data_IF_207842209458
#
_entry.id   IF_207842209458
#
_cell.length_a   1.000
_cell.length_b   1.000
_cell.length_c   1.000
_cell.angle_alpha   90.00
_cell.angle_beta   90.00
_cell.angle_gamma   90.00
#
_symmetry.space_group_name_H-M   'P 1'
#
loop_
_entity.id
_entity.type
_entity.pdbx_description
1 polymer ?
#
# COMPACT_ATOMS: atom_id res chain seq x y z
N UNK A 1 10.31 -5.58 -57.36
CA UNK A 1 9.64 -4.43 -56.56
C UNK A 1 9.23 -5.01 -55.26
N UNK A 2 9.93 -4.78 -54.52
CA UNK A 2 9.97 -5.60 -53.30
C UNK A 2 8.79 -4.87 -52.33
N UNK A 3 7.77 -5.23 -51.84
CA UNK A 3 6.80 -4.59 -50.98
C UNK A 3 7.54 -4.84 -49.77
N UNK A 4 8.18 -4.00 -48.98
CA UNK A 4 7.86 -4.39 -47.39
C UNK A 4 6.76 -4.06 -46.78
N UNK A 5 6.14 -5.00 -46.07
CA UNK A 5 4.69 -4.75 -45.47
C UNK A 5 5.54 -4.25 -43.82
N UNK A 6 5.23 -3.17 -43.72
CA UNK A 6 5.52 -2.70 -42.32
C UNK A 6 4.22 -3.12 -40.97
N UNK A 7 4.76 -3.61 -40.24
CA UNK A 7 3.49 -4.48 -39.36
C UNK A 7 3.42 -2.80 -38.47
N UNK A 8 2.70 -2.79 -38.02
CA UNK A 8 1.93 -1.30 -36.63
C UNK A 8 1.27 -2.12 -36.25
N UNK A 9 2.21 -2.46 -34.63
CA UNK A 9 1.66 -2.61 -33.38
C UNK A 9 0.88 -1.86 -32.93
N UNK A 10 -0.40 -2.01 -32.55
CA UNK A 10 -1.11 -1.17 -31.87
C UNK A 10 -1.51 -1.64 -30.67
N UNK A 11 -0.29 -1.30 -29.50
CA UNK A 11 -0.33 -1.54 -27.52
C UNK A 11 -1.67 -1.10 -27.38
N UNK A 12 -2.46 -1.71 -26.93
CA UNK A 12 -4.27 -1.31 -26.03
C UNK A 12 -3.66 -1.11 -25.08
N UNK A 13 -3.26 0.01 -24.34
CA UNK A 13 -3.06 0.48 -23.16
C UNK A 13 -4.54 0.20 -22.49
N UNK A 14 -4.56 -0.31 -21.00
CA UNK A 14 -4.95 -1.29 -20.49
C UNK A 14 -5.30 0.02 -19.64
N UNK A 15 -6.16 0.73 -19.54
CA UNK A 15 -6.94 1.55 -18.73
C UNK A 15 -7.86 1.16 -17.59
N UNK A 16 -7.26 1.54 -16.55
CA UNK A 16 -7.74 1.31 -15.10
C UNK A 16 -9.00 2.17 -15.15
N UNK A 17 -10.26 1.28 -14.79
CA UNK A 17 -11.31 2.43 -15.30
C UNK A 17 -11.56 3.65 -13.44
N UNK A 18 -11.46 2.75 -12.28
CA UNK A 18 -11.44 3.50 -11.09
C UNK A 18 -9.73 3.77 -10.84
N UNK A 19 -9.82 5.44 -11.05
CA UNK A 19 -8.30 5.89 -10.20
C UNK A 19 -8.35 6.04 -8.90
N UNK A 20 -7.88 6.12 -7.44
CA UNK A 20 -7.63 6.49 -6.66
C UNK A 20 -6.29 7.75 -6.45
N UNK A 21 -6.77 8.75 -6.06
CA UNK A 21 -5.82 9.77 -5.82
C UNK A 21 -5.32 9.73 -4.67
N UNK A 22 -4.65 9.01 -3.87
CA UNK A 22 -3.75 8.53 -2.98
C UNK A 22 -3.25 6.87 -2.76
N UNK A 23 -2.14 7.01 -2.54
CA UNK A 23 -1.83 5.56 -2.29
C UNK A 23 -1.69 5.46 -0.80
N UNK A 24 -2.45 5.97 -0.09
CA UNK A 24 -2.28 5.64 1.30
C UNK A 24 -3.14 6.98 1.85
N UNK A 25 -3.83 7.02 3.43
CA UNK A 25 -4.94 7.74 4.08
C UNK A 25 -4.39 8.01 5.47
N UNK A 26 -3.97 9.07 5.78
CA UNK A 26 -3.67 9.38 7.20
C UNK A 26 -5.09 10.10 7.92
N UNK A 27 -5.23 9.19 9.04
CA UNK A 27 -6.73 9.51 9.59
C UNK A 27 -5.90 9.86 10.64
N UNK A 28 -6.30 11.31 10.90
CA UNK A 28 -5.69 11.72 12.69
C UNK A 28 -6.98 11.94 13.70
N UNK A 29 -6.20 11.62 14.32
CA UNK A 29 -7.26 10.77 15.40
C UNK A 29 -7.45 12.76 16.03
N UNK A 30 -7.61 13.60 15.61
CA UNK A 30 -8.39 15.20 15.91
C UNK A 30 -9.23 15.57 14.87
N UNK A 31 -9.34 14.62 13.56
CA UNK A 31 -9.82 14.74 12.52
C UNK A 31 -11.74 14.51 12.68
N UNK A 32 -12.44 14.85 12.65
CA UNK A 32 -13.98 14.18 12.55
C UNK A 32 -13.81 13.11 11.46
N UNK A 33 -13.29 12.80 9.85
CA UNK A 33 -13.36 11.94 9.19
C UNK A 33 -11.77 12.39 7.99
N UNK A 34 -11.46 11.43 7.62
CA UNK A 34 -10.61 11.65 6.02
C UNK A 34 -11.10 11.17 4.98
N UNK A 35 -10.86 11.39 4.06
CA UNK A 35 -11.73 11.73 2.39
C UNK A 35 -10.77 10.58 1.45
N UNK A 36 -10.98 9.71 0.66
CA UNK A 36 -11.03 9.10 0.14
C UNK A 36 -11.52 9.63 -1.55
N UNK A 37 -10.57 9.39 -2.25
CA UNK A 37 -11.32 10.41 -3.71
C UNK A 37 -11.08 9.62 -4.24
N UNK A 38 -11.80 9.33 -5.56
CA UNK A 38 -11.41 8.25 -6.74
C UNK A 38 -12.31 8.89 -7.71
N UNK A 39 -12.31 8.44 -9.35
CA UNK A 39 -12.38 8.72 -10.35
C UNK A 39 -12.57 7.71 -10.90
N UNK A 40 -14.04 7.51 -11.62
CA UNK A 40 -14.00 6.78 -13.09
C UNK A 40 -13.47 7.15 -14.09
N UNK A 41 -12.01 6.95 -14.65
CA UNK A 41 -11.95 7.47 -15.83
C UNK A 41 -11.97 6.26 -16.78
N UNK A 42 -13.01 5.08 -16.41
CA UNK A 42 -13.43 4.42 -17.90
C UNK A 42 -14.51 4.81 -18.59
N UNK A 43 -15.14 4.39 -19.49
CA UNK A 43 -16.03 4.56 -20.61
C UNK A 43 -17.40 3.93 -19.87
N UNK A 44 -17.51 3.36 -18.84
CA UNK A 44 -18.71 2.92 -18.60
C UNK A 44 -18.59 3.02 -17.01
N UNK A 45 -20.23 2.57 -16.82
CA UNK A 45 -20.27 3.29 -15.54
C UNK A 45 -19.81 1.71 -14.54
N UNK A 46 -19.05 2.26 -13.06
CA UNK A 46 -19.18 1.15 -12.17
C UNK A 46 -19.46 1.02 -10.99
N UNK A 47 -20.06 -0.23 -10.80
CA UNK A 47 -20.25 -0.02 -8.94
C UNK A 47 -19.34 -0.06 -8.04
N UNK A 48 -19.02 0.42 -7.35
CA UNK A 48 -18.02 0.41 -6.31
C UNK A 48 -18.37 0.29 -5.28
N UNK A 49 -17.79 -0.84 -4.74
CA UNK A 49 -18.02 -1.25 -3.33
C UNK A 49 -16.66 -0.96 -2.29
N UNK A 50 -16.77 0.01 -1.38
CA UNK A 50 -16.26 0.49 -0.37
C UNK A 50 -15.79 0.01 1.07
N UNK A 51 -15.26 -0.40 1.70
CA UNK A 51 -15.40 -0.88 3.32
C UNK A 51 -13.59 -0.88 3.78
N UNK A 52 -13.23 -0.92 5.15
CA UNK A 52 -11.90 -1.57 5.69
C UNK A 52 -11.94 -2.50 5.94
N UNK A 53 -10.50 -3.23 6.07
CA UNK A 53 -10.16 -4.15 6.91
C UNK A 53 -8.80 -4.24 7.73
N UNK A 54 -8.66 -5.02 8.64
CA UNK A 54 -7.62 -5.49 9.53
C UNK A 54 -6.29 -5.78 9.05
N UNK A 55 -5.97 -5.98 7.90
CA UNK A 55 -4.68 -6.48 7.13
C UNK A 55 -5.02 -7.94 6.54
N UNK A 56 -6.37 -8.52 6.87
CA UNK A 56 -6.70 -10.18 6.91
C UNK A 56 -7.45 -9.98 5.23
N UNK A 57 -6.62 -10.29 3.91
CA UNK A 57 -7.06 -9.81 2.94
C UNK A 57 -8.80 -11.02 2.60
N UNK A 58 -8.67 -12.33 3.29
CA UNK A 58 -9.66 -13.05 2.98
C UNK A 58 -11.04 -12.91 3.76
N UNK A 59 -10.50 -11.83 5.22
CA UNK A 59 -11.88 -11.99 5.79
C UNK A 59 -12.90 -11.50 5.19
N UNK A 60 -14.40 -12.49 5.71
CA UNK A 60 -15.47 -11.63 5.32
C UNK A 60 -15.93 -9.99 5.67
N UNK A 61 -15.57 -8.74 5.27
CA UNK A 61 -16.00 -7.82 5.24
C UNK A 61 -17.21 -7.30 6.38
N UNK A 62 -18.21 -8.30 6.20
CA UNK A 62 -19.50 -8.12 7.05
C UNK A 62 -19.07 -8.66 8.40
N UNK A 63 -18.30 -9.16 8.71
CA UNK A 63 -17.71 -9.78 9.77
C UNK A 63 -15.98 -9.13 10.89
N UNK A 64 -16.17 -8.02 10.37
CA UNK A 64 -14.95 -7.96 10.49
C UNK A 64 -14.95 -6.34 11.81
N UNK A 65 -14.99 -6.87 12.69
CA UNK A 65 -14.98 -5.61 13.79
C UNK A 65 -13.80 -4.91 13.94
N UNK A 66 -13.94 -3.85 12.97
CA UNK A 66 -12.64 -2.61 13.08
C UNK A 66 -13.48 -1.12 13.57
N UNK A 67 -12.57 -0.59 13.64
CA UNK A 67 -13.11 1.08 14.31
C UNK A 67 -13.48 1.86 13.23
N UNK A 68 -13.91 1.59 11.97
CA UNK A 68 -14.02 2.15 11.13
C UNK A 68 -14.44 1.89 10.50
N UNK A 69 -15.63 2.97 9.45
CA UNK A 69 -16.85 3.09 8.94
C UNK A 69 -16.35 4.03 7.39
N UNK A 70 -16.92 2.99 6.30
CA UNK A 70 -16.48 3.54 4.95
C UNK A 70 -18.05 4.09 4.56
N UNK A 71 -18.08 5.51 4.18
CA UNK A 71 -19.70 5.84 3.31
C UNK A 71 -19.30 6.72 2.38
N UNK A 72 -19.91 6.39 1.15
CA UNK A 72 -21.06 5.54 1.20
C UNK A 72 -20.24 3.85 0.87
N UNK A 73 -20.74 3.49 1.11
CA UNK A 73 -20.23 1.65 1.24
C UNK A 73 -20.50 0.62 -0.29
N UNK A 74 -21.63 1.40 -0.67
CA UNK A 74 -21.79 1.02 -2.72
C UNK A 74 -22.31 1.95 -2.86
N UNK A 75 -21.46 2.44 -3.92
CA UNK A 75 -21.62 3.42 -5.41
C UNK A 75 -21.43 3.20 -6.91
N UNK A 76 -22.76 3.56 -7.37
CA UNK A 76 -22.51 3.85 -9.10
C UNK A 76 -21.89 5.08 -8.89
N UNK A 77 -20.78 4.73 -10.01
CA UNK A 77 -20.20 5.93 -10.62
C UNK A 77 -19.84 6.23 -11.96
N UNK A 78 -20.86 6.87 -12.32
CA UNK A 78 -20.60 7.26 -14.03
C UNK A 78 -19.59 7.90 -14.48
N UNK A 79 -19.06 7.23 -16.14
CA UNK A 79 -18.02 7.35 -16.57
C UNK A 79 -17.59 9.30 -16.47
N UNK A 80 -16.22 9.25 -16.35
CA UNK A 80 -15.48 10.55 -15.62
C UNK A 80 -15.79 11.21 -14.68
N UNK A 81 -16.90 10.29 -14.01
CA UNK A 81 -17.17 11.24 -12.97
C UNK A 81 -16.46 10.54 -11.51
N UNK A 82 -16.65 11.51 -10.83
CA UNK A 82 -15.98 11.13 -8.96
C UNK A 82 -16.39 10.53 -7.96
N UNK A 83 -16.47 10.04 -7.15
CA UNK A 83 -16.69 9.58 -5.63
C UNK A 83 -15.94 9.99 -4.56
N UNK A 84 -16.36 10.08 -3.47
CA UNK A 84 -15.50 10.80 -2.40
C UNK A 84 -16.34 9.79 -1.34
N UNK A 85 -15.63 8.43 -1.01
CA UNK A 85 -15.47 7.74 0.11
C UNK A 85 -15.48 8.81 1.68
N UNK A 86 -15.87 8.55 2.55
CA UNK A 86 -15.43 9.14 4.02
C UNK A 86 -15.20 8.45 4.73
N UNK A 87 -14.12 8.12 5.52
CA UNK A 87 -13.92 7.31 6.32
C UNK A 87 -13.94 7.91 7.94
N UNK A 88 -14.71 7.52 8.54
CA UNK A 88 -15.56 7.90 10.08
C UNK A 88 -14.46 6.90 11.27
N UNK A 89 -13.72 7.32 12.58
CA UNK A 89 -13.21 6.32 13.35
C UNK A 89 -14.88 6.59 14.22
N UNK A 90 -15.08 5.13 14.88
CA UNK A 90 -16.36 4.98 15.44
C UNK A 90 -16.36 5.38 16.82
N UNK A 91 -14.92 5.76 17.27
CA UNK A 91 -14.76 5.85 19.05
C UNK A 91 -14.27 4.85 19.76
N UNK A 92 -14.27 3.46 19.35
CA UNK A 92 -13.53 2.60 19.75
C UNK A 92 -12.13 3.03 20.18
N UNK A 93 -11.55 2.58 21.39
CA UNK A 93 -10.08 2.65 22.03
C UNK A 93 -9.19 2.37 20.66
N UNK A 94 -8.13 3.23 20.70
CA UNK A 94 -7.23 3.03 19.65
C UNK A 94 -5.81 3.28 20.50
N UNK A 95 -4.49 2.66 20.26
CA UNK A 95 -3.45 2.94 20.62
C UNK A 95 -2.86 4.68 20.93
N UNK A 96 -2.55 5.58 21.77
CA UNK A 96 -2.59 7.10 21.95
C UNK A 96 -0.95 6.81 21.74
N UNK A 97 0.41 6.12 21.64
CA UNK A 97 1.32 5.98 21.93
C UNK A 97 2.05 5.48 20.81
N UNK A 98 1.04 4.94 20.02
CA UNK A 98 1.70 4.73 18.47
C UNK A 98 0.40 4.78 17.64
N UNK A 99 0.89 4.58 15.82
CA UNK A 99 0.14 4.24 14.99
C UNK A 99 -0.94 3.13 15.29
N UNK A 100 -1.87 3.12 14.70
CA UNK A 100 -2.56 1.65 13.64
C UNK A 100 -2.98 1.88 12.86
N UNK A 101 -2.95 0.59 12.01
CA UNK A 101 -2.68 0.25 10.06
C UNK A 101 -3.60 -0.29 10.38
N UNK A 102 -4.88 0.34 8.87
CA UNK A 102 -6.17 -0.73 8.45
C UNK A 102 -5.30 -0.46 7.19
N UNK A 103 -6.52 -1.00 6.15
CA UNK A 103 -6.42 -1.12 5.04
C UNK A 103 -7.99 -0.53 4.27
N UNK A 104 -8.11 0.22 3.36
CA UNK A 104 -8.92 0.77 2.42
C UNK A 104 -9.52 -0.24 1.18
N UNK A 105 -10.34 -0.90 1.18
CA UNK A 105 -10.73 -1.21 0.22
C UNK A 105 -11.69 -1.16 -1.05
N UNK A 106 -11.38 -0.28 -2.65
CA UNK A 106 -11.90 -0.29 -3.52
C UNK A 106 -12.52 -1.51 -4.66
N UNK A 107 -13.22 -2.19 -4.22
CA UNK A 107 -13.76 -2.97 -5.58
C UNK A 107 -14.72 -2.87 -6.71
N UNK A 108 -13.81 -2.53 -7.82
CA UNK A 108 -14.69 -1.74 -8.93
C UNK A 108 -15.53 -3.00 -10.12
N UNK A 109 -16.56 -3.33 -9.69
CA UNK A 109 -17.25 -4.05 -10.59
C UNK A 109 -18.37 -3.20 -12.00
N UNK A 110 -17.46 -3.72 -13.01
CA UNK A 110 -17.93 -3.55 -14.04
C UNK A 110 -20.13 -3.59 -14.46
N UNK A 111 -20.07 -2.91 -15.00
CA UNK A 111 -21.82 -2.91 -15.95
C UNK A 111 -21.71 -3.92 -16.42
N UNK A 112 -22.89 -5.09 -16.65
CA UNK A 112 -23.19 -6.02 -17.95
C UNK A 112 -23.59 -5.43 -19.11
N UNK A 113 -22.48 -5.37 -20.21
CA UNK A 113 -23.39 -5.57 -21.41
C UNK A 113 -24.06 -6.01 -21.94
N UNK A 114 -25.33 -5.23 -22.15
CA UNK A 114 -26.70 -5.55 -22.73
C UNK A 114 -26.67 -6.69 -23.97
N UNK A 115 -25.76 -5.87 -25.27
CA UNK A 115 -25.55 -6.40 -25.84
C UNK A 115 -24.18 -8.17 -25.86
N UNK A 116 -23.77 -8.39 -24.67
CA UNK A 116 -22.98 -9.82 -24.50
C UNK A 116 -24.00 -10.68 -24.36
N UNK A 117 -25.02 -10.94 -24.22
CA UNK A 117 -25.75 -12.08 -23.86
C UNK A 117 -25.88 -13.47 -25.24
N UNK A 118 -24.86 -13.23 -26.15
CA UNK A 118 -24.73 -13.89 -26.69
C UNK A 118 -23.06 -14.45 -26.72
N UNK A 119 -21.97 -14.10 -26.57
CA UNK A 119 -21.14 -14.54 -26.27
C UNK A 119 -20.59 -15.17 -24.63
N UNK A 120 -19.62 -15.95 -24.99
CA UNK A 120 -18.94 -16.50 -24.01
C UNK A 120 -17.86 -15.09 -23.41
N UNK A 121 -18.01 -14.45 -22.10
CA UNK A 121 -17.05 -13.26 -21.72
C UNK A 121 -16.84 -12.96 -20.44
N UNK A 122 -15.58 -13.07 -20.51
CA UNK A 122 -14.96 -12.74 -19.05
C UNK A 122 -15.02 -11.69 -18.60
N UNK A 123 -15.83 -11.37 -17.52
CA UNK A 123 -15.68 -10.32 -16.52
C UNK A 123 -14.47 -10.26 -15.38
N UNK A 124 -13.78 -9.32 -15.23
CA UNK A 124 -12.83 -9.09 -14.41
C UNK A 124 -13.49 -7.94 -13.24
N UNK A 125 -13.56 -7.89 -11.83
CA UNK A 125 -14.17 -7.16 -10.97
C UNK A 125 -12.29 -6.93 -10.23
N UNK A 126 -11.52 -5.26 -9.79
CA UNK A 126 -10.30 -5.28 -9.62
C UNK A 126 -10.60 -4.82 -8.16
N UNK A 127 -9.77 -4.77 -7.48
CA UNK A 127 -9.85 -4.69 -5.88
C UNK A 127 -8.54 -3.71 -6.09
N UNK A 128 -8.78 -2.63 -5.56
CA UNK A 128 -7.97 -1.34 -4.89
C UNK A 128 -7.44 -1.53 -3.97
N UNK A 129 -6.55 -1.36 -2.86
CA UNK A 129 -6.27 -2.09 -1.47
C UNK A 129 -5.10 -0.55 -1.24
N UNK A 130 -5.38 0.23 -0.11
CA UNK A 130 -4.34 1.35 0.36
C UNK A 130 -4.29 1.19 1.59
N UNK A 131 -2.82 1.37 2.62
CA UNK A 131 -3.36 1.41 3.83
C UNK A 131 -3.94 2.94 4.22
N UNK A 132 -4.39 2.67 5.15
CA UNK A 132 -4.76 3.85 6.24
C UNK A 132 -4.14 4.20 7.48
N UNK A 133 -3.73 4.79 7.93
CA UNK A 133 -2.81 4.55 9.44
C UNK A 133 -3.82 5.68 10.07
N UNK A 134 -4.04 5.41 11.71
CA UNK A 134 -4.51 6.33 12.44
C UNK A 134 -3.73 6.66 12.97
N UNK A 135 -3.70 7.75 13.37
CA UNK A 135 -2.28 8.77 13.71
C UNK A 135 -2.64 9.57 14.76
N UNK A 136 -2.31 9.25 16.39
CA UNK A 136 -2.45 10.01 17.16
C UNK A 136 -2.20 11.54 17.10
N UNK A 137 -2.66 12.36 17.23
CA UNK A 137 -2.29 13.92 17.17
C UNK A 137 -1.48 14.55 17.75
N UNK A 138 -1.05 13.56 19.41
CA UNK A 138 0.14 14.01 19.85
C UNK A 138 1.22 13.02 19.99
N UNK A 139 1.24 12.27 19.02
CA UNK A 139 2.79 11.52 18.33
C UNK A 139 3.84 12.43 18.22
N UNK A 140 4.71 11.92 18.99
CA UNK A 140 5.78 12.38 19.14
C UNK A 140 6.95 12.39 17.38
N UNK A 141 7.82 13.17 17.44
CA UNK A 141 8.43 12.91 15.76
C UNK A 141 7.58 13.25 14.70
N UNK A 142 8.10 12.20 13.59
CA UNK A 142 7.64 12.64 12.51
C UNK A 142 7.92 11.30 11.72
N UNK A 143 6.97 10.80 10.57
CA UNK A 143 7.08 9.83 9.38
C UNK A 143 8.34 10.02 8.90
N UNK A 144 8.74 11.35 8.04
CA UNK A 144 10.04 10.75 7.66
C UNK A 144 11.04 10.69 8.93
N UNK A 145 11.49 11.39 10.01
CA UNK A 145 12.49 10.61 10.82
C UNK A 145 12.34 9.64 10.96
N UNK A 146 10.96 8.83 11.38
CA UNK A 146 11.35 7.26 11.41
C UNK A 146 11.50 6.62 10.45
N UNK A 147 11.40 7.08 9.08
CA UNK A 147 12.26 6.58 7.81
C UNK A 147 13.60 6.47 8.25
N UNK A 148 14.12 7.75 8.46
CA UNK A 148 15.68 8.04 8.57
C UNK A 148 16.32 6.98 9.53
N UNK A 149 15.63 7.19 10.53
CA UNK A 149 15.92 6.56 11.99
C UNK A 149 15.61 5.12 12.24
N UNK A 150 15.39 4.50 11.08
CA UNK A 150 15.55 3.09 11.30
C UNK A 150 17.00 2.24 11.53
N UNK A 151 17.00 1.58 12.13
CA UNK A 151 18.14 0.69 12.76
C UNK A 151 18.34 -0.73 12.44
N UNK A 152 19.37 -1.16 11.65
CA UNK A 152 19.72 -1.96 10.50
C UNK A 152 20.79 -2.55 11.31
N UNK A 153 20.60 -4.16 11.42
CA UNK A 153 21.38 -5.74 11.54
C UNK A 153 22.04 -6.75 10.96
N UNK A 154 23.27 -7.17 10.66
CA UNK A 154 22.86 -8.46 9.92
C UNK A 154 23.16 -9.53 11.15
N UNK A 155 22.58 -10.33 11.38
CA UNK A 155 22.87 -11.74 12.06
C UNK A 155 22.71 -13.30 11.18
N UNK A 156 23.40 -13.95 11.42
CA UNK A 156 23.37 -15.17 11.52
C UNK A 156 22.48 -15.81 11.63
N UNK A 157 21.27 -17.11 11.51
CA UNK A 157 20.51 -17.69 11.12
C UNK A 157 20.88 -18.91 10.66
N UNK A 158 21.35 -19.83 11.71
CA UNK A 158 22.33 -21.06 10.89
C UNK A 158 22.97 -20.69 9.77
N UNK A 159 23.00 -21.18 8.08
CA UNK A 159 23.54 -20.82 7.11
C UNK A 159 22.85 -19.45 6.36
N UNK A 160 21.99 -19.09 7.03
CA UNK A 160 21.10 -18.07 6.05
C UNK A 160 22.04 -17.15 7.27
N UNK A 161 21.71 -15.76 5.89
CA UNK A 161 22.36 -14.30 6.78
C UNK A 161 21.17 -13.49 6.74
N UNK A 162 20.22 -13.07 7.81
CA UNK A 162 19.34 -11.99 7.95
C UNK A 162 19.87 -10.64 8.42
N UNK A 163 18.71 -9.68 7.56
CA UNK A 163 18.87 -8.07 8.00
C UNK A 163 17.35 -8.04 8.82
N UNK A 164 17.72 -7.40 9.87
CA UNK A 164 16.80 -6.95 10.69
C UNK A 164 16.63 -5.53 10.77
N UNK A 165 15.54 -5.08 10.30
CA UNK A 165 14.88 -3.49 10.82
C UNK A 165 14.60 -3.28 11.77
N UNK A 166 15.22 -2.38 12.68
CA UNK A 166 14.49 -2.09 14.41
C UNK A 166 13.82 -0.58 13.54
N UNK A 167 12.58 -0.34 14.50
CA UNK A 167 11.83 1.34 14.00
C UNK A 167 11.62 0.91 15.78
N UNK A 168 12.28 2.07 16.10
CA UNK A 168 12.16 2.68 17.62
C UNK A 168 11.17 3.81 17.45
N UNK A 169 10.33 3.85 16.56
CA UNK A 169 9.43 5.06 16.78
C UNK A 169 7.91 4.68 16.83
N UNK A 170 7.08 5.66 17.02
CA UNK A 170 5.81 5.60 16.85
C UNK A 170 5.45 5.38 15.40
N UNK A 171 6.03 5.38 14.75
CA UNK A 171 4.92 5.58 13.41
C UNK A 171 5.74 4.12 12.60
N UNK A 172 4.41 3.84 11.52
CA UNK A 172 4.97 2.66 10.45
C UNK A 172 5.81 3.35 9.41
N UNK A 173 7.22 2.51 9.05
CA UNK A 173 7.92 2.42 8.34
C UNK A 173 7.33 1.80 6.96
N UNK A 174 6.68 1.95 5.68
CA UNK A 174 6.84 1.13 4.34
C UNK A 174 8.02 1.39 3.43
N UNK A 175 8.30 0.40 3.85
CA UNK A 175 9.82 -0.02 2.93
C UNK A 175 9.53 -0.28 1.10
N UNK A 176 9.65 0.31 0.30
CA UNK A 176 9.78 -0.14 -1.21
C UNK A 176 10.78 -1.10 -1.32
N UNK A 177 12.45 -1.42 -1.00
CA UNK A 177 13.24 -1.69 -1.24
C UNK A 177 14.79 -1.10 -0.16
N UNK A 178 15.33 -2.53 0.15
CA UNK A 178 16.92 -1.79 0.59
C UNK A 178 17.69 -2.59 0.11
N UNK A 179 19.15 -2.76 -0.17
CA UNK A 179 20.10 -2.95 -0.03
C UNK A 179 20.81 -2.98 0.58
N UNK A 180 21.78 -4.32 1.30
CA UNK A 180 22.80 -4.58 2.05
C UNK A 180 24.02 -4.38 1.46
N UNK A 181 24.50 -3.69 1.90
CA UNK A 181 26.13 -3.19 1.30
C UNK A 181 27.00 -4.23 2.62
N UNK A 182 27.98 -5.21 1.89
CA UNK A 182 28.90 -6.10 2.45
C UNK A 182 29.87 -6.88 1.54
N UNK A 183 31.05 -6.69 2.35
CA UNK A 183 32.30 -6.85 1.19
C UNK A 183 32.22 -6.41 0.02
N UNK A 184 31.34 -4.95 0.08
CA UNK A 184 31.85 -4.26 -0.86
C UNK A 184 31.09 -4.77 -2.32
N UNK A 185 29.94 -5.87 -1.95
CA UNK A 185 28.92 -6.12 -2.75
C UNK A 185 27.73 -5.73 -2.20
N UNK A 186 26.35 -5.56 -2.95
CA UNK A 186 24.81 -5.33 -2.73
C UNK A 186 24.37 -6.27 -2.83
N UNK A 187 23.39 -6.51 -1.58
CA UNK A 187 22.61 -7.35 -1.81
C UNK A 187 21.27 -6.76 -1.59
N UNK A 188 20.21 -6.78 -2.60
CA UNK A 188 19.09 -6.40 -2.38
C UNK A 188 17.93 -7.63 -1.42
N UNK A 189 17.23 -6.61 -0.94
CA UNK A 189 16.13 -7.47 -0.09
C UNK A 189 14.62 -6.94 -0.45
N UNK A 190 13.22 -7.21 -0.42
CA UNK A 190 12.24 -6.94 -0.69
C UNK A 190 11.50 -7.08 0.85
N UNK A 191 11.83 -5.77 1.47
CA UNK A 191 11.37 -5.74 2.89
C UNK A 191 9.72 -5.18 2.72
N UNK A 192 9.22 -5.33 3.47
CA UNK A 192 7.75 -4.93 3.81
C UNK A 192 7.43 -3.48 4.79
N UNK A 193 6.18 -3.56 5.58
CA UNK A 193 6.19 -2.69 6.33
C UNK A 193 6.78 -2.68 7.69
N UNK A 194 7.56 -1.97 8.44
CA UNK A 194 8.13 -1.64 9.83
C UNK A 194 7.08 -1.20 10.87
N UNK A 195 6.32 -1.82 11.39
CA UNK A 195 5.12 -1.74 12.41
C UNK A 195 6.18 -0.55 13.85
N UNK A 196 5.22 0.09 14.67
CA UNK A 196 6.00 1.05 15.73
C UNK A 196 6.84 -0.18 16.63
N UNK A 197 7.95 0.43 17.00
CA UNK A 197 8.20 -0.29 18.36
C UNK A 197 8.63 -1.56 17.96
N UNK A 198 9.08 -2.19 17.22
CA UNK A 198 9.00 -3.20 16.84
C UNK A 198 9.86 -3.74 15.10
N UNK A 199 10.45 -5.11 15.09
CA UNK A 199 11.38 -5.43 14.19
C UNK A 199 10.96 -6.07 13.25
N UNK A 200 11.28 -6.05 12.41
CA UNK A 200 11.14 -6.66 10.85
C UNK A 200 12.25 -7.72 10.59
N UNK A 201 12.61 -8.88 10.24
CA UNK A 201 14.19 -9.46 9.58
C UNK A 201 13.56 -9.97 8.19
N UNK A 202 14.83 -10.52 7.15
CA UNK A 202 14.21 -10.50 5.84
C UNK A 202 15.83 -11.38 5.42
N UNK A 203 16.09 -12.42 4.67
CA UNK A 203 16.96 -13.02 4.07
C UNK A 203 17.81 -12.19 3.28
N UNK A 204 19.07 -12.03 3.34
CA UNK A 204 19.81 -11.47 2.48
C UNK A 204 20.18 -12.73 1.35
N UNK A 205 19.67 -13.20 0.46
CA UNK A 205 20.15 -14.19 -0.50
C UNK A 205 21.34 -14.02 -0.85
N UNK A 206 22.37 -14.83 -0.96
CA UNK A 206 23.35 -14.89 -1.37
C UNK A 206 24.71 -14.65 -0.78
N UNK A 207 24.22 -13.74 0.49
CA UNK A 207 25.31 -13.44 1.33
C UNK A 207 25.89 -14.73 2.35
N UNK A 208 26.92 -14.98 2.17
CA UNK A 208 27.44 -16.35 3.25
C UNK A 208 28.44 -15.68 4.22
N UNK A 209 29.33 -14.79 4.26
CA UNK A 209 29.70 -14.20 5.42
C UNK A 209 29.34 -12.58 5.70
N UNK A 210 28.69 -12.25 6.44
CA UNK A 210 28.56 -11.48 6.87
C UNK A 210 29.40 -9.69 7.22
N UNK A 211 29.70 -8.80 6.29
CA UNK A 211 30.37 -7.75 6.80
C UNK A 211 29.81 -6.79 6.80
N UNK A 212 28.83 -6.04 7.82
CA UNK A 212 27.89 -4.82 7.34
C UNK A 212 28.74 -3.80 7.46
N UNK A 213 28.52 -3.04 6.27
CA UNK A 213 29.45 -1.64 6.26
C UNK A 213 28.64 -0.75 6.11
N UNK A 214 27.10 -1.39 5.66
CA UNK A 214 25.95 0.20 5.28
C UNK A 214 24.42 -0.51 4.59
N UNK A 215 24.03 0.14 4.95
CA UNK A 215 22.54 -0.35 4.09
C UNK A 215 21.86 0.73 3.49
N UNK A 216 21.33 0.99 2.14
CA UNK A 216 20.24 1.98 1.51
C UNK A 216 18.78 1.30 1.67
N UNK A 217 18.16 2.14 1.83
CA UNK A 217 16.66 2.11 1.93
C UNK A 217 15.45 3.30 1.02
N UNK A 218 14.73 2.54 0.91
CA UNK A 218 13.44 3.56 0.02
C UNK A 218 12.43 2.90 0.86
N UNK A 219 11.67 4.02 1.42
CA UNK A 219 10.62 4.24 1.77
C UNK A 219 9.45 4.81 1.27
N UNK A 220 7.81 4.88 1.22
CA UNK A 220 6.87 5.77 1.20
C UNK A 220 6.87 6.48 1.91
N UNK A 221 6.79 8.03 1.70
CA UNK A 221 6.07 9.36 2.87
C UNK A 221 4.63 9.24 3.26
N UNK A 222 3.71 10.29 4.14
CA UNK A 222 2.34 10.32 3.96
C UNK A 222 1.94 10.36 2.74
N UNK A 223 2.87 11.53 1.98
CA UNK A 223 2.64 12.47 0.08
C UNK A 223 2.13 11.02 -0.69
N UNK A 224 2.62 9.82 -0.56
CA UNK A 224 3.04 8.50 -1.44
C UNK A 224 4.03 8.87 -2.50
N UNK A 225 5.40 9.40 -1.85
CA UNK A 225 6.39 9.44 -2.29
C UNK A 225 7.89 8.99 -1.95
N UNK A 226 8.50 8.63 -2.60
CA UNK A 226 9.77 7.80 -2.41
C UNK A 226 10.51 8.51 -1.81
N UNK A 227 11.07 7.67 -0.15
CA UNK A 227 12.34 8.42 0.39
C UNK A 227 13.41 7.96 0.60
N UNK A 228 14.43 8.08 0.27
CA UNK A 228 15.44 7.51 0.44
C UNK A 228 16.11 7.71 1.81
N UNK A 229 16.87 6.47 2.19
CA UNK A 229 18.01 7.04 3.42
C UNK A 229 19.03 6.14 3.35
N UNK A 230 19.86 6.40 4.31
CA UNK A 230 21.30 5.34 4.05
C UNK A 230 21.39 5.09 6.03
N UNK A 231 22.12 4.23 6.66
CA UNK A 231 22.30 3.61 7.44
C UNK A 231 24.00 3.04 7.77
N UNK A 232 24.77 3.14 8.35
CA UNK A 232 25.76 2.05 9.31
C UNK A 232 25.70 1.36 10.06
#
# INVERSE_FOLDING_TARGET
MIMFSSAISFSYSATASLVINATRVIYLSNAKEALVKMVNQGQQPLLIQSWLDDGREDGDPQTLDIPFIASPPVSRVDPKQGLTVRLNWDGQPLPSDRESVYWFNALEIPGKNKDAAKSNQLQIALKTRIKVFYRPATLPGSPDEAIQHLKWSLANKGKQIWATAKNDSPYFVSLVGAKIISGGKKYSIEPDMVAPFSSASYEVKSLTTPRFESVSWTAVNDYGGNVDATGK
#
